data_IF_705236285685
#
_entry.id   IF_705236285685
#
_cell.length_a   1.000
_cell.length_b   1.000
_cell.length_c   1.000
_cell.angle_alpha   90.00
_cell.angle_beta   90.00
_cell.angle_gamma   90.00
#
_symmetry.space_group_name_H-M   'P 1'
#
loop_
_entity.id
_entity.type
_entity.pdbx_description
1 polymer ?
#
# COMPACT_ATOMS: atom_id res chain seq x y z
N UNK A 1 -19.71 16.91 9.24
CA UNK A 1 -18.48 16.64 8.32
C UNK A 1 -18.77 17.39 7.40
N UNK A 2 -17.30 17.70 6.14
CA UNK A 2 -17.55 18.44 5.29
C UNK A 2 -17.94 17.23 4.21
N UNK A 3 -18.34 17.86 3.23
CA UNK A 3 -18.87 17.04 1.90
C UNK A 3 -17.94 16.41 1.43
N UNK A 4 -17.78 15.24 1.49
CA UNK A 4 -16.83 13.74 0.75
C UNK A 4 -16.55 14.03 -0.35
N UNK A 5 -15.24 14.48 -0.81
CA UNK A 5 -14.96 14.01 -2.27
C UNK A 5 -13.78 13.53 -3.00
N UNK A 6 -13.46 12.57 -1.53
CA UNK A 6 -12.43 12.00 -2.17
C UNK A 6 -12.60 10.17 -0.99
N UNK A 7 -12.61 8.65 -1.31
CA UNK A 7 -12.82 7.88 -0.53
C UNK A 7 -10.97 7.20 -0.85
N UNK A 8 -10.37 7.60 0.41
CA UNK A 8 -9.21 6.33 -0.20
C UNK A 8 -9.36 5.57 0.96
N UNK A 9 -9.50 4.28 0.61
CA UNK A 9 -9.38 3.03 0.97
C UNK A 9 -8.24 1.84 0.99
N UNK A 10 -8.32 1.40 2.12
CA UNK A 10 -7.30 -0.16 1.83
C UNK A 10 -8.37 -1.21 1.35
N UNK A 11 -7.36 -2.07 0.70
CA UNK A 11 -7.54 -3.34 -0.05
C UNK A 11 -7.87 -4.14 0.92
N UNK A 12 -6.82 -5.21 1.99
CA UNK A 12 -6.67 -6.35 2.48
C UNK A 12 -7.28 -6.35 3.49
N UNK A 13 -9.01 -6.67 3.94
CA UNK A 13 -9.10 -6.12 5.28
C UNK A 13 -10.15 -5.33 5.34
N UNK A 14 -10.58 -4.55 4.40
CA UNK A 14 -11.09 -3.55 3.98
C UNK A 14 -11.91 -3.43 2.73
N UNK A 15 -11.46 -3.51 1.72
CA UNK A 15 -12.00 -3.28 0.02
C UNK A 15 -12.90 -4.75 -0.31
N UNK A 16 -11.71 -5.72 0.47
CA UNK A 16 -11.89 -7.28 -0.31
C UNK A 16 -12.64 -8.10 0.99
N UNK A 17 -13.14 -9.31 0.92
CA UNK A 17 -14.10 -10.11 1.24
C UNK A 17 -12.31 -10.90 1.75
N UNK A 18 -12.59 -12.12 3.36
CA UNK A 18 -11.04 -12.75 3.60
C UNK A 18 -10.95 -13.35 2.00
N UNK A 19 -11.82 -13.97 1.16
CA UNK A 19 -11.74 -14.75 -0.03
C UNK A 19 -11.14 -14.27 -1.31
N UNK A 20 -10.95 -12.44 -0.83
CA UNK A 20 -10.55 -11.48 -1.78
C UNK A 20 -11.47 -10.91 -3.14
N UNK A 21 -13.10 -11.44 -2.68
CA UNK A 21 -13.48 -11.14 -3.64
C UNK A 21 -14.25 -9.73 -3.16
N UNK A 22 -14.81 -9.27 -4.18
CA UNK A 22 -15.76 -7.52 -4.19
C UNK A 22 -16.83 -8.69 -3.82
N UNK A 23 -17.59 -7.63 -2.89
CA UNK A 23 -18.89 -7.71 -2.39
C UNK A 23 -19.74 -7.09 -3.67
N UNK A 24 -21.00 -7.36 -3.94
CA UNK A 24 -21.80 -6.69 -5.63
C UNK A 24 -21.74 -5.40 -4.51
N UNK A 25 -22.25 -5.61 -3.58
CA UNK A 25 -23.31 -3.87 -2.55
C UNK A 25 -21.82 -2.79 -2.24
N UNK A 26 -20.80 -3.46 -1.87
CA UNK A 26 -19.53 -2.53 -2.28
C UNK A 26 -18.84 -2.09 -3.55
N UNK A 27 -19.20 -2.30 -4.69
CA UNK A 27 -19.39 -2.46 -6.01
C UNK A 27 -20.06 -1.21 -6.83
N UNK A 28 -21.10 -1.63 -5.94
CA UNK A 28 -22.61 -0.64 -6.40
C UNK A 28 -22.42 0.72 -5.96
N UNK A 29 -21.97 0.54 -4.69
CA UNK A 29 -21.76 1.64 -3.48
C UNK A 29 -20.65 2.86 -3.94
N UNK A 30 -19.58 2.01 -4.57
CA UNK A 30 -18.58 2.76 -5.12
C UNK A 30 -18.99 3.10 -6.35
N UNK A 31 -19.40 2.55 -7.35
CA UNK A 31 -20.57 3.36 -8.50
C UNK A 31 -21.23 4.25 -8.00
N UNK A 32 -21.89 4.32 -7.14
CA UNK A 32 -23.03 5.48 -6.98
C UNK A 32 -21.58 6.56 -6.57
N UNK A 33 -21.08 6.48 -5.73
CA UNK A 33 -20.03 7.46 -5.05
C UNK A 33 -19.51 8.08 -5.91
N UNK A 34 -18.97 7.61 -7.76
CA UNK A 34 -18.61 7.83 -8.40
C UNK A 34 -19.00 8.69 -9.75
N UNK A 35 -20.43 8.26 -9.84
CA UNK A 35 -21.51 9.18 -10.58
C UNK A 35 -21.67 10.44 -9.80
N UNK A 36 -21.63 10.61 -8.24
CA UNK A 36 -21.51 11.56 -7.43
C UNK A 36 -20.06 12.56 -7.42
N UNK A 37 -19.62 12.14 -8.95
CA UNK A 37 -18.20 13.01 -9.02
C UNK A 37 -17.19 12.62 -7.30
N UNK A 38 -17.22 12.02 -6.92
CA UNK A 38 -16.31 11.51 -5.45
C UNK A 38 -15.14 10.48 -6.28
N UNK A 39 -14.34 10.50 -6.20
CA UNK A 39 -12.70 9.96 -6.37
C UNK A 39 -13.14 9.11 -5.84
N UNK A 40 -12.83 7.82 -6.18
CA UNK A 40 -12.37 6.35 -5.51
C UNK A 40 -10.87 5.88 -5.84
N UNK A 41 -10.07 5.83 -4.40
CA UNK A 41 -8.51 5.52 -4.30
C UNK A 41 -8.10 4.65 -3.90
N UNK A 42 -7.69 3.32 -4.24
CA UNK A 42 -7.21 2.31 -3.99
C UNK A 42 -5.81 2.82 -3.40
N UNK A 43 -5.41 1.97 -2.01
CA UNK A 43 -4.39 2.45 -1.22
C UNK A 43 -3.92 1.51 -0.39
N UNK A 44 -2.81 0.72 -1.17
CA UNK A 44 -2.22 -0.41 -0.95
C UNK A 44 -0.51 -0.86 -1.13
N UNK A 45 -0.43 -1.96 -0.13
CA UNK A 45 1.17 -2.32 -0.35
C UNK A 45 1.45 -3.02 -1.71
N UNK A 46 0.99 -3.34 -2.70
CA UNK A 46 0.78 -3.95 -3.96
C UNK A 46 1.12 -3.43 -5.12
N UNK A 47 1.94 -4.00 -5.77
CA UNK A 47 2.29 -3.08 -6.69
C UNK A 47 0.66 -2.50 -7.66
N UNK A 48 0.91 -2.22 -9.15
CA UNK A 48 -0.17 -1.63 -9.58
C UNK A 48 -0.28 -3.06 -10.45
N UNK A 49 0.71 -3.94 -11.29
CA UNK A 49 -0.11 -5.28 -11.43
C UNK A 49 -0.93 -6.00 -10.66
N UNK A 50 -0.59 -5.79 -9.54
CA UNK A 50 -1.43 -6.20 -8.20
C UNK A 50 -2.85 -6.16 -8.07
N UNK A 51 -3.17 -5.25 -8.62
CA UNK A 51 -4.54 -4.81 -8.56
C UNK A 51 -5.27 -4.04 -9.83
N UNK A 52 -4.62 -4.29 -11.22
CA UNK A 52 -5.00 -4.22 -12.07
C UNK A 52 -6.69 -5.05 -12.50
N UNK A 53 -7.41 -6.36 -11.90
CA UNK A 53 -8.31 -7.03 -11.92
C UNK A 53 -9.34 -6.14 -10.84
N UNK A 54 -8.82 -5.45 -10.28
CA UNK A 54 -9.59 -5.04 -8.85
C UNK A 54 -10.27 -3.70 -9.48
N UNK A 55 -9.27 -2.75 -10.26
CA UNK A 55 -9.40 -1.73 -10.73
C UNK A 55 -10.60 -2.28 -11.65
N UNK A 56 -10.48 -2.93 -12.70
CA UNK A 56 -11.47 -3.26 -13.76
C UNK A 56 -12.64 -3.94 -13.38
N UNK A 57 -12.94 -4.63 -12.09
CA UNK A 57 -14.08 -4.98 -11.52
C UNK A 57 -14.72 -3.43 -11.06
N UNK A 58 -14.17 -2.74 -10.73
CA UNK A 58 -14.46 -1.33 -9.92
C UNK A 58 -15.20 -0.24 -10.90
N UNK A 59 -14.79 -0.47 -12.32
CA UNK A 59 -14.58 0.38 -13.40
C UNK A 59 -13.69 2.05 -13.40
N UNK A 60 -12.23 1.77 -12.23
CA UNK A 60 -11.77 2.38 -12.19
C UNK A 60 -10.43 2.34 -13.35
N UNK A 61 -10.23 1.92 -14.11
CA UNK A 61 -9.31 1.23 -14.93
C UNK A 61 -9.32 2.62 -16.52
N UNK A 62 -9.48 3.15 -16.40
CA UNK A 62 -9.16 4.52 -17.09
C UNK A 62 -8.03 5.57 -16.50
N UNK A 63 -8.02 6.50 -17.18
CA UNK A 63 -6.62 7.89 -17.19
C UNK A 63 -6.87 8.79 -15.95
N UNK A 64 -8.42 8.67 -15.53
CA UNK A 64 -9.12 9.84 -14.89
C UNK A 64 -9.03 9.36 -13.40
N UNK A 65 -9.06 8.09 -13.36
CA UNK A 65 -8.77 7.44 -12.12
C UNK A 65 -7.49 7.18 -11.68
N UNK A 66 -7.30 6.93 -9.87
CA UNK A 66 -5.95 7.02 -9.74
C UNK A 66 -5.68 5.87 -8.48
N UNK A 67 -4.38 5.29 -8.38
CA UNK A 67 -4.19 4.37 -7.28
C UNK A 67 -2.80 4.62 -7.12
N UNK A 68 -2.90 4.33 -5.41
CA UNK A 68 -1.91 4.68 -4.47
C UNK A 68 -1.06 3.28 -4.30
N UNK A 69 -0.21 3.08 -4.84
CA UNK A 69 0.37 1.64 -4.34
C UNK A 69 1.74 1.70 -3.67
N UNK A 70 2.47 0.71 -3.28
CA UNK A 70 3.51 0.30 -2.82
C UNK A 70 3.80 1.42 -1.20
N UNK A 71 2.46 0.84 -0.63
CA UNK A 71 1.86 1.91 0.50
C UNK A 71 1.68 3.33 0.56
N UNK A 72 2.18 4.04 -0.38
CA UNK A 72 2.65 5.48 -0.50
C UNK A 72 3.65 5.91 -1.61
N UNK A 73 4.41 5.06 -1.83
CA UNK A 73 5.97 4.88 -2.45
C UNK A 73 5.47 5.84 -3.93
N UNK A 74 4.03 5.45 -4.27
CA UNK A 74 3.82 6.69 -5.81
C UNK A 74 2.29 6.28 -5.68
N UNK A 75 1.62 7.72 -6.51
CA UNK A 75 0.65 7.74 -6.86
C UNK A 75 0.50 7.51 -8.28
N UNK A 76 -0.50 6.76 -8.82
CA UNK A 76 -0.37 6.94 -10.64
C UNK A 76 -1.77 6.79 -11.11
N UNK A 77 -1.62 7.11 -12.76
CA UNK A 77 -3.19 6.97 -13.49
C UNK A 77 -3.06 5.34 -12.89
N UNK A 78 -4.72 5.02 -13.09
CA UNK A 78 -4.89 3.41 -13.09
C UNK A 78 -4.77 2.80 -14.65
N UNK A 79 -4.84 3.83 -15.39
CA UNK A 79 -5.06 2.80 -16.76
C UNK A 79 -3.18 2.51 -17.24
N UNK A 80 -3.07 4.25 -17.50
CA UNK A 80 -1.63 4.30 -18.18
C UNK A 80 -0.07 4.19 -17.03
N UNK A 81 -0.78 4.10 -15.73
CA UNK A 81 0.63 3.68 -15.10
C UNK A 81 1.38 5.23 -14.69
N UNK A 82 0.90 6.33 -15.50
CA UNK A 82 1.93 7.39 -15.27
C UNK A 82 1.92 8.00 -14.27
N UNK A 83 2.80 8.26 -13.46
CA UNK A 83 3.13 9.09 -11.85
C UNK A 83 2.56 10.02 -12.36
N UNK A 84 2.09 10.43 -11.30
CA UNK A 84 1.61 11.95 -10.24
C UNK A 84 2.30 12.70 -9.30
N UNK A 85 3.06 11.50 -8.44
CA UNK A 85 3.95 11.76 -7.53
C UNK A 85 5.27 10.66 -7.37
N UNK A 86 6.25 10.13 -6.54
CA UNK A 86 7.08 9.47 -6.55
C UNK A 86 8.08 9.44 -5.18
N UNK A 87 7.49 8.88 -4.16
CA UNK A 87 8.43 8.94 -3.00
C UNK A 87 9.79 7.71 -3.21
N UNK A 88 10.73 7.73 -3.16
CA UNK A 88 12.02 6.71 -3.71
C UNK A 88 12.68 6.74 -3.08
N UNK A 89 13.32 5.29 -2.70
CA UNK A 89 14.97 5.65 -2.28
C UNK A 89 15.62 5.51 -3.29
N UNK A 90 16.94 5.63 -2.22
CA UNK A 90 18.14 5.80 -2.85
C UNK A 90 18.83 4.89 -3.42
N UNK A 91 19.73 4.62 -5.16
CA UNK A 91 20.27 3.81 -5.05
C UNK A 91 21.56 2.66 -3.89
N UNK A 92 21.91 4.09 -3.23
CA UNK A 92 22.83 4.09 -2.05
C UNK A 92 22.04 3.19 -1.34
N UNK A 93 20.69 3.64 -0.77
CA UNK A 93 20.07 2.66 0.18
C UNK A 93 19.95 1.59 0.37
N UNK A 94 19.54 1.13 -1.09
CA UNK A 94 19.76 -0.15 -1.85
C UNK A 94 21.30 -1.01 -1.82
N UNK A 95 22.28 -0.49 -1.92
CA UNK A 95 23.53 -1.36 -1.76
C UNK A 95 23.99 -0.98 -0.34
N UNK A 96 23.51 -0.01 0.24
CA UNK A 96 23.38 -0.47 1.64
C UNK A 96 23.01 -1.44 2.44
N UNK A 97 21.32 -1.73 2.51
CA UNK A 97 21.13 -2.44 2.93
C UNK A 97 20.76 -3.72 2.10
N UNK A 98 21.35 -4.25 1.20
CA UNK A 98 21.92 -5.32 0.60
C UNK A 98 23.70 -5.99 1.31
N UNK A 99 24.15 -4.82 1.90
CA UNK A 99 25.92 -5.10 2.36
C UNK A 99 25.19 -5.72 4.05
N UNK A 100 24.29 -4.86 4.37
CA UNK A 100 23.75 -5.55 5.67
C UNK A 100 22.84 -6.75 5.82
N UNK A 101 22.13 -7.25 4.94
CA UNK A 101 21.41 -8.29 4.33
C UNK A 101 22.23 -9.63 4.48
N UNK A 102 23.39 -9.01 4.05
CA UNK A 102 24.52 -10.34 3.33
C UNK A 102 25.45 -10.58 5.03
N UNK A 103 25.64 -9.58 5.75
CA UNK A 103 26.20 -9.29 6.80
C UNK A 103 25.17 -10.39 7.93
N UNK A 104 23.78 -10.15 8.49
CA UNK A 104 22.99 -10.86 8.93
C UNK A 104 22.38 -11.74 8.71
N UNK A 105 22.74 -12.22 7.17
CA UNK A 105 22.44 -13.36 6.88
C UNK A 105 20.76 -13.84 6.52
N UNK A 106 20.25 -12.36 5.79
CA UNK A 106 18.72 -12.23 5.52
C UNK A 106 18.18 -11.84 4.15
N UNK A 107 17.64 -12.94 3.41
CA UNK A 107 17.59 -12.54 2.14
C UNK A 107 16.80 -11.49 1.84
N UNK A 108 16.91 -10.57 1.08
CA UNK A 108 16.75 -9.17 -0.03
C UNK A 108 15.95 -9.48 -1.04
N UNK A 109 14.90 -8.04 -1.21
CA UNK A 109 14.61 -7.92 -2.57
C UNK A 109 14.18 -6.66 -2.58
N UNK A 110 14.47 -6.12 -3.84
CA UNK A 110 13.77 -4.47 -3.87
C UNK A 110 12.48 -4.65 -5.42
N UNK A 111 11.78 -3.90 -4.61
CA UNK A 111 10.75 -3.79 -5.81
C UNK A 111 10.75 -2.48 -6.27
N UNK A 112 10.69 -2.38 -7.77
CA UNK A 112 10.87 -1.12 -8.72
C UNK A 112 9.20 -0.55 -8.81
N UNK A 113 8.93 0.81 -9.40
CA UNK A 113 8.05 1.54 -9.43
C UNK A 113 7.23 0.73 -10.46
N UNK A 114 8.09 -0.01 -11.89
CA UNK A 114 7.59 -0.35 -12.83
C UNK A 114 7.13 -1.95 -12.70
N UNK A 115 6.99 -2.50 -11.23
CA UNK A 115 6.51 -3.80 -10.87
C UNK A 115 7.88 -4.68 -10.99
N UNK A 116 8.78 -4.11 -11.10
CA UNK A 116 9.87 -5.25 -11.25
C UNK A 116 10.68 -5.46 -9.75
N UNK A 117 10.88 -7.33 -9.84
CA UNK A 117 11.48 -7.55 -8.42
C UNK A 117 13.00 -7.74 -9.28
N UNK A 118 14.01 -7.24 -8.24
CA UNK A 118 14.98 -7.57 -8.30
C UNK A 118 15.83 -8.52 -6.84
N UNK A 119 16.08 -9.66 -7.02
CA UNK A 119 16.69 -10.64 -6.17
C UNK A 119 18.20 -10.40 -6.45
N UNK A 120 18.92 -10.11 -5.44
CA UNK A 120 20.56 -10.26 -5.51
C UNK A 120 21.31 -11.29 -5.14
N UNK A 121 20.98 -12.17 -4.24
CA UNK A 121 21.41 -13.89 -3.85
C UNK A 121 20.99 -14.57 -5.07
N UNK A 122 21.80 -15.60 -6.01
CA UNK A 122 21.15 -16.48 -6.54
C UNK A 122 20.66 -17.30 -6.52
N UNK A 123 20.67 -17.85 -4.72
CA UNK A 123 19.75 -18.83 -4.28
C UNK A 123 18.35 -18.32 -3.82
N UNK A 124 17.62 -17.92 -4.70
CA UNK A 124 15.89 -17.19 -4.46
C UNK A 124 15.06 -18.20 -3.28
N UNK A 125 15.02 -17.19 -2.90
CA UNK A 125 14.00 -17.62 -1.53
C UNK A 125 13.27 -17.92 -1.74
N UNK A 126 12.43 -19.17 -1.51
CA UNK A 126 10.89 -18.99 -1.53
C UNK A 126 9.97 -18.34 -1.21
N UNK A 127 10.45 -16.88 -0.36
CA UNK A 127 9.38 -16.07 -0.28
C UNK A 127 9.31 -14.99 -1.31
N UNK A 128 10.31 -14.40 -1.69
CA UNK A 128 10.71 -14.16 -3.06
C UNK A 128 9.96 -14.33 -4.02
N UNK A 129 9.94 -15.74 -4.42
CA UNK A 129 8.67 -16.53 -5.65
C UNK A 129 7.26 -16.56 -4.56
N UNK A 130 7.18 -16.30 -3.26
CA UNK A 130 5.93 -16.18 -3.59
C UNK A 130 4.79 -14.78 -3.49
N UNK A 131 6.05 -13.91 -3.40
CA UNK A 131 5.74 -12.55 -3.54
C UNK A 131 5.27 -12.26 -5.05
N UNK A 132 6.19 -12.88 -5.87
CA UNK A 132 6.05 -12.98 -7.70
C UNK A 132 5.28 -13.39 -7.96
N UNK A 133 4.50 -14.65 -7.25
CA UNK A 133 2.92 -15.25 -7.23
C UNK A 133 1.85 -14.35 -7.40
N UNK A 134 1.88 -13.61 -5.95
CA UNK A 134 0.61 -12.97 -5.96
C UNK A 134 0.57 -11.86 -6.29
N UNK A 135 2.18 -10.66 -6.42
CA UNK A 135 1.71 -10.09 -7.08
C UNK A 135 1.67 -9.51 -8.72
N UNK A 136 2.42 -10.55 -9.15
CA UNK A 136 2.31 -11.12 -10.89
C UNK A 136 3.58 -10.34 -11.28
N UNK A 137 4.55 -9.45 -10.32
CA UNK A 137 6.04 -8.82 -10.56
C UNK A 137 6.84 -9.85 -11.07
N UNK A 138 7.56 -8.76 -12.03
CA UNK A 138 8.91 -9.76 -12.72
C UNK A 138 10.07 -10.47 -11.86
N UNK A 139 10.41 -11.44 -11.82
CA UNK A 139 11.48 -11.28 -10.78
C UNK A 139 12.51 -11.38 -11.93
N UNK A 140 13.76 -10.52 -11.19
CA UNK A 140 15.25 -10.36 -12.02
C UNK A 140 16.40 -11.16 -10.50
N UNK A 141 16.94 -11.86 -11.10
CA UNK A 141 17.93 -12.12 -10.51
C UNK A 141 19.18 -11.16 -11.24
N UNK A 142 19.65 -10.47 -10.26
CA UNK A 142 20.50 -9.46 -10.39
C UNK A 142 21.48 -9.08 -8.78
N UNK A 143 23.39 -9.51 -9.45
CA UNK A 143 23.98 -8.96 -8.15
C UNK A 143 23.36 -7.37 -8.35
N UNK A 144 23.99 -6.66 -6.89
CA UNK A 144 23.65 -5.80 -6.77
C UNK A 144 24.41 -4.64 -7.40
N UNK A 145 25.85 -5.01 -7.76
CA UNK A 145 26.40 -4.16 -8.74
C UNK A 145 26.25 -4.70 -10.08
N UNK A 146 25.33 -5.01 -10.45
CA UNK A 146 25.04 -5.06 -12.04
C UNK A 146 23.62 -4.82 -12.42
N UNK A 147 22.80 -3.97 -11.32
CA UNK A 147 21.39 -3.37 -11.18
C UNK A 147 21.69 -2.04 -11.96
N UNK A 148 21.27 -1.23 -12.42
CA UNK A 148 21.38 0.04 -13.29
C UNK A 148 21.36 0.59 -12.26
N UNK A 149 22.07 2.28 -12.05
CA UNK A 149 21.57 2.52 -10.78
C UNK A 149 20.61 3.80 -10.75
N UNK A 150 19.94 3.63 -12.06
CA UNK A 150 18.96 4.73 -12.42
C UNK A 150 17.78 3.73 -12.09
N UNK A 151 17.20 2.59 -11.95
CA UNK A 151 16.13 2.06 -10.99
C UNK A 151 14.89 3.38 -10.50
N UNK A 152 14.27 2.94 -10.69
CA UNK A 152 13.14 4.10 -9.87
C UNK A 152 12.79 2.53 -8.11
N UNK A 153 13.40 2.94 -7.11
CA UNK A 153 13.31 1.72 -6.05
C UNK A 153 11.98 2.03 -5.41
N UNK A 154 10.77 1.90 -5.12
CA UNK A 154 9.52 1.98 -4.70
C UNK A 154 10.09 1.14 -2.90
N UNK A 155 10.74 0.07 -3.13
CA UNK A 155 10.50 -0.25 -1.85
C UNK A 155 11.57 -1.58 -1.36
N UNK A 156 12.56 -1.52 -0.76
CA UNK A 156 13.40 -2.28 -0.26
C UNK A 156 12.92 -3.73 0.36
N UNK A 157 12.99 -4.98 0.85
CA UNK A 157 12.58 -5.66 2.03
C UNK A 157 13.40 -7.02 2.11
N UNK A 158 13.72 -7.22 3.62
CA UNK A 158 13.80 -8.51 3.60
C UNK A 158 12.74 -9.57 3.42
N UNK A 159 12.71 -10.93 2.61
CA UNK A 159 11.96 -11.59 2.21
C UNK A 159 12.56 -12.65 2.67
N UNK A 160 12.02 -13.60 3.70
CA UNK A 160 12.96 -14.42 4.48
C UNK A 160 11.98 -15.42 5.34
N UNK A 161 12.27 -16.54 5.47
CA UNK A 161 11.94 -17.65 6.80
C UNK A 161 11.72 -16.59 7.69
N UNK A 162 10.82 -16.53 8.87
CA UNK A 162 10.55 -16.26 9.82
C UNK A 162 11.27 -15.61 10.95
N UNK A 163 12.39 -17.02 11.09
CA UNK A 163 13.52 -17.16 11.98
C UNK A 163 14.30 -16.22 11.34
N UNK A 164 14.47 -15.99 10.64
CA UNK A 164 15.99 -15.64 10.11
C UNK A 164 15.66 -13.99 10.09
N UNK A 165 14.79 -13.45 9.72
CA UNK A 165 13.97 -11.81 9.80
C UNK A 165 14.03 -11.48 11.42
N UNK A 166 13.55 -12.77 12.50
CA UNK A 166 13.88 -12.32 14.18
C UNK A 166 15.19 -12.68 14.62
N UNK A 167 16.00 -12.98 13.43
CA UNK A 167 17.27 -13.11 14.09
C UNK A 167 18.10 -12.31 13.71
N UNK A 168 17.60 -12.00 12.87
CA UNK A 168 18.51 -10.21 11.73
C UNK A 168 18.19 -8.94 12.65
N UNK A 169 16.59 -8.70 12.38
CA UNK A 169 15.97 -7.82 13.35
C UNK A 169 16.82 -6.87 14.40
N UNK A 170 16.94 -7.70 15.36
CA UNK A 170 17.81 -6.90 17.18
C UNK A 170 19.35 -6.08 16.60
N UNK A 171 19.84 -6.56 15.22
CA UNK A 171 21.30 -7.00 14.70
C UNK A 171 21.31 -5.59 13.75
N UNK A 172 19.98 -5.17 13.50
CA UNK A 172 19.61 -4.19 12.61
C UNK A 172 20.36 -2.57 13.31
N UNK A 173 21.21 -1.85 12.18
CA UNK A 173 21.57 -0.35 12.67
C UNK A 173 20.11 0.36 13.13
N UNK A 174 20.28 0.93 14.09
CA UNK A 174 18.98 1.72 14.79
C UNK A 174 19.24 3.07 14.03
N UNK A 175 20.16 3.75 13.27
CA UNK A 175 19.95 4.69 12.42
C UNK A 175 19.13 4.41 11.37
N UNK A 176 19.06 3.06 10.96
CA UNK A 176 18.20 2.94 9.55
C UNK A 176 16.76 2.86 10.19
N UNK A 177 16.23 2.33 11.18
CA UNK A 177 15.25 2.55 11.83
C UNK A 177 14.58 4.25 11.88
N UNK A 178 15.48 5.17 12.12
CA UNK A 178 15.64 6.42 11.78
C UNK A 178 14.89 6.61 10.49
N UNK A 179 15.53 6.33 9.54
CA UNK A 179 16.20 6.59 8.30
C UNK A 179 14.89 6.67 7.36
N UNK A 180 14.43 5.13 7.66
CA UNK A 180 13.46 5.09 6.68
C UNK A 180 12.20 4.41 7.75
N UNK A 181 10.90 4.75 7.11
CA UNK A 181 9.77 3.93 7.36
C UNK A 181 9.94 2.25 7.16
N UNK A 182 9.82 1.54 8.29
CA UNK A 182 10.58 -0.10 8.49
C UNK A 182 8.52 -0.21 8.88
N UNK A 183 8.42 -1.22 8.27
CA UNK A 183 7.09 -1.71 8.69
C UNK A 183 7.36 -3.24 8.64
N UNK A 184 7.14 -4.40 9.20
CA UNK A 184 6.92 -5.44 9.33
C UNK A 184 5.14 -6.15 8.83
N UNK A 185 5.30 -6.51 7.71
CA UNK A 185 3.94 -6.42 6.73
C UNK A 185 3.71 -7.71 7.27
N UNK A 186 4.22 -8.45 6.80
CA UNK A 186 4.12 -10.18 7.05
C UNK A 186 4.92 -11.31 7.72
N UNK A 187 5.06 -11.81 8.87
CA UNK A 187 6.11 -13.00 9.43
C UNK A 187 7.26 -13.00 8.63
N UNK A 188 7.12 -12.98 7.40
CA UNK A 188 8.45 -13.30 6.43
C UNK A 188 8.47 -11.73 5.66
N UNK A 189 8.03 -10.87 5.45
CA UNK A 189 8.36 -9.20 5.35
C UNK A 189 8.73 -8.64 6.09
N UNK A 190 9.84 -7.76 6.15
CA UNK A 190 9.87 -6.53 6.57
C UNK A 190 10.63 -5.83 5.25
N UNK A 191 10.23 -4.10 5.56
CA UNK A 191 10.12 -3.94 4.69
C UNK A 191 10.76 -2.27 4.60
N UNK A 192 12.22 -2.02 4.22
CA UNK A 192 11.83 -0.61 4.45
C UNK A 192 11.81 0.43 3.04
N UNK A 193 11.05 1.64 3.57
CA UNK A 193 10.36 2.53 2.33
C UNK A 193 11.09 4.27 2.74
N UNK A 194 10.82 4.52 1.95
CA UNK A 194 10.75 5.99 1.96
C UNK A 194 9.73 7.46 2.99
N UNK A 195 10.59 7.50 3.97
CA UNK A 195 9.43 8.00 5.15
C UNK A 195 8.20 8.56 4.90
N UNK A 196 8.16 9.18 3.68
CA UNK A 196 7.55 9.96 2.92
C UNK A 196 6.32 8.87 2.45
N UNK A 197 6.77 7.75 2.04
CA UNK A 197 5.93 6.87 1.33
C UNK A 197 4.87 6.45 2.06
N UNK A 198 4.21 6.39 3.08
CA UNK A 198 2.70 6.45 3.70
C UNK A 198 1.41 6.33 3.14
N UNK A 199 0.62 5.44 2.99
CA UNK A 199 -0.73 5.72 2.75
C UNK A 199 -1.33 7.11 2.66
N UNK A 200 -1.67 7.29 3.85
CA UNK A 200 -2.02 8.71 4.62
C UNK A 200 -1.46 9.75 3.94
N UNK A 201 0.04 10.08 3.82
CA UNK A 201 0.79 11.24 3.22
C UNK A 201 0.35 11.14 1.45
N UNK A 202 0.28 9.85 1.11
CA UNK A 202 -0.20 10.04 -0.33
C UNK A 202 -1.44 10.08 -0.76
N UNK A 203 -2.42 10.40 0.24
CA UNK A 203 -3.98 10.30 0.16
C UNK A 203 -3.90 11.71 0.30
N UNK A 204 -3.43 12.10 0.92
CA UNK A 204 -3.35 13.37 0.83
C UNK A 204 -2.36 14.71 -0.03
N UNK A 205 -1.63 13.91 -0.61
CA UNK A 205 -0.81 14.66 -1.78
C UNK A 205 -1.92 14.15 -3.32
N UNK A 206 -2.66 13.25 -3.26
CA UNK A 206 -3.05 13.20 -4.03
C UNK A 206 -4.44 14.16 -4.09
N UNK A 207 -5.33 14.49 -2.98
CA UNK A 207 -5.57 15.22 -2.55
C UNK A 207 -5.96 16.46 -3.35
N UNK A 208 -4.54 17.20 -2.84
CA UNK A 208 -3.74 18.54 -3.33
C UNK A 208 -3.64 18.43 -5.07
N UNK A 209 -3.38 17.48 -5.51
CA UNK A 209 -3.35 17.37 -6.60
C UNK A 209 -4.85 17.23 -7.37
N UNK A 210 -5.19 16.89 -6.64
CA UNK A 210 -6.81 16.69 -7.69
C UNK A 210 -7.65 18.19 -6.64
N UNK A 211 -6.94 19.29 -6.43
CA UNK A 211 -7.58 20.38 -5.42
C UNK A 211 -8.48 20.14 -4.33
N UNK A 212 -8.54 19.18 -3.71
CA UNK A 212 -9.39 18.09 -2.63
C UNK A 212 -8.29 18.54 -1.47
N UNK A 213 -9.36 19.38 -0.37
CA UNK A 213 -8.85 19.52 0.89
C UNK A 213 -8.76 18.24 2.08
N UNK A 214 -7.59 18.09 2.57
CA UNK A 214 -8.00 16.59 3.61
C UNK A 214 -9.27 16.66 4.49
N UNK A 215 -9.98 17.24 4.66
CA UNK A 215 -11.11 17.60 5.37
C UNK A 215 -12.47 16.90 4.59
N UNK A 216 -11.91 16.70 3.22
CA UNK A 216 -13.21 16.77 2.46
C UNK A 216 -12.71 14.82 1.26
N UNK A 217 -11.57 14.06 2.70
CA UNK A 217 -11.19 13.06 2.28
C UNK A 217 -11.51 12.03 3.19
N UNK A 218 -12.48 10.80 2.82
CA UNK A 218 -12.71 9.92 3.32
C UNK A 218 -11.94 8.87 3.65
N UNK A 219 -11.39 8.24 4.73
CA UNK A 219 -10.33 7.23 4.91
C UNK A 219 -11.04 5.84 5.14
N UNK A 220 -10.61 4.98 4.73
CA UNK A 220 -10.69 3.52 5.49
C UNK A 220 -9.62 2.82 5.55
N UNK A 221 -9.97 1.75 6.93
CA UNK A 221 -8.43 0.95 6.46
C UNK A 221 -8.60 -0.63 7.81
N UNK A 222 -7.73 -1.08 7.90
CA UNK A 222 -7.82 -1.97 8.82
C UNK A 222 -6.46 -2.71 9.61
N UNK A 223 -5.21 -2.29 9.21
CA UNK A 223 -4.18 -2.79 9.99
C UNK A 223 -3.14 -1.47 9.91
N UNK A 224 -2.00 -1.67 10.70
CA UNK A 224 -1.06 -0.24 10.87
C UNK A 224 -0.31 0.19 9.76
N UNK A 225 -0.47 0.01 8.32
CA UNK A 225 0.12 0.64 7.69
C UNK A 225 -1.11 1.53 7.00
N UNK A 226 -2.08 1.32 7.62
CA UNK A 226 -3.56 2.00 7.38
C UNK A 226 -3.70 3.61 8.52
N UNK A 227 -2.77 3.38 9.51
CA UNK A 227 -2.82 4.31 10.52
C UNK A 227 -2.29 5.93 10.11
N UNK A 228 -2.04 6.04 8.87
CA UNK A 228 -1.25 7.08 8.71
C UNK A 228 -2.67 7.69 7.89
N UNK A 229 -3.36 6.83 7.09
CA UNK A 229 -4.91 7.05 6.80
C UNK A 229 -5.62 7.41 7.66
N UNK A 230 -5.73 7.01 8.69
CA UNK A 230 -6.46 7.13 9.65
C UNK A 230 -6.62 8.73 10.19
N UNK A 231 -5.54 8.93 10.74
CA UNK A 231 -4.68 10.33 11.78
C UNK A 231 -4.81 11.61 10.52
N UNK A 232 -4.91 11.32 9.27
CA UNK A 232 -4.52 12.19 7.85
C UNK A 232 -6.12 12.53 7.59
N UNK A 233 -6.99 11.10 7.48
CA UNK A 233 -8.26 11.51 7.03
C UNK A 233 -8.77 12.79 7.45
N UNK A 234 -10.23 13.44 6.76
CA UNK A 234 -10.65 14.34 7.16
C UNK A 234 -12.02 13.58 7.86
N UNK A 235 -12.34 12.53 7.58
CA UNK A 235 -13.12 11.62 8.13
C UNK A 235 -12.77 9.94 8.07
N UNK A 236 -12.31 9.54 9.24
CA UNK A 236 -11.55 8.03 9.25
C UNK A 236 -12.62 6.81 10.04
N UNK A 237 -12.47 6.12 8.70
CA UNK A 237 -13.17 4.55 8.82
C UNK A 237 -12.18 3.35 9.37
N UNK A 238 -12.69 2.97 10.83
CA UNK A 238 -11.98 1.65 11.22
C UNK A 238 -12.90 0.09 10.96
N UNK A 239 -12.32 -0.42 10.35
CA UNK A 239 -13.23 -2.16 9.95
C UNK A 239 -13.34 -2.59 10.76
N UNK A 240 -14.74 -3.76 10.88
CA UNK A 240 -14.51 -4.46 12.28
C UNK A 240 -13.51 -5.35 13.05
N UNK A 241 -12.87 -5.80 11.37
CA UNK A 241 -12.00 -6.80 11.76
C UNK A 241 -10.58 -6.35 12.29
N UNK A 242 -10.30 -4.32 12.55
CA UNK A 242 -9.61 -3.80 12.55
C UNK A 242 -8.74 -4.35 13.27
N UNK A 243 -7.41 -3.96 13.51
CA UNK A 243 -6.71 -3.83 15.09
C UNK A 243 -7.11 -2.73 16.08
N UNK A 244 -6.91 -3.08 17.53
CA UNK A 244 -7.79 -1.71 18.53
C UNK A 244 -7.04 -0.67 18.25
N UNK A 245 -5.71 -0.67 17.73
CA UNK A 245 -5.14 -0.02 17.73
C UNK A 245 -5.61 1.65 16.43
N UNK A 246 -5.89 1.13 15.26
CA UNK A 246 -6.95 1.22 14.61
C UNK A 246 -8.12 1.97 14.85
N UNK A 247 -9.14 0.62 15.43
CA UNK A 247 -10.10 1.57 15.94
C UNK A 247 -10.42 2.72 16.95
N UNK A 248 -9.17 2.68 17.84
CA UNK A 248 -9.38 3.86 18.76
C UNK A 248 -8.74 4.90 18.46
N UNK A 249 -8.03 4.93 17.16
CA UNK A 249 -8.12 6.20 16.41
C UNK A 249 -8.75 6.83 15.17
N UNK A 250 -9.79 5.62 14.76
CA UNK A 250 -11.19 5.91 13.82
C UNK A 250 -11.92 7.24 14.68
N UNK A 251 -12.78 8.00 13.14
CA UNK A 251 -14.06 8.87 13.51
C UNK A 251 -15.13 7.66 13.91
N UNK A 252 -15.24 6.71 13.39
CA UNK A 252 -16.04 5.39 13.55
C UNK A 252 -15.33 4.04 12.87
N UNK A 253 -15.87 3.17 14.16
CA UNK A 253 -15.57 1.58 14.02
C UNK A 253 -16.97 1.27 13.21
N UNK A 254 -16.95 0.36 11.45
CA UNK A 254 -17.94 -0.11 10.18
C UNK A 254 -18.07 -1.49 11.12
N UNK A 255 -18.88 -2.15 10.10
CA UNK A 255 -18.97 -3.89 10.17
C UNK A 255 -17.91 -4.76 9.62
N UNK A 256 -17.52 -5.53 9.74
CA UNK A 256 -16.06 -6.51 9.41
C UNK A 256 -15.92 -6.16 7.62
N UNK A 257 -15.22 -6.26 6.97
CA UNK A 257 -14.93 -6.67 5.52
C UNK A 257 -15.59 -7.73 4.98
N UNK A 258 -16.37 -9.15 5.83
CA UNK A 258 -17.08 -10.02 5.15
C UNK A 258 -18.83 -10.02 5.30
N UNK A 259 -19.03 -8.47 5.98
CA UNK A 259 -19.79 -8.00 5.90
C UNK A 259 -20.64 -6.86 5.92
N UNK A 260 -19.54 -6.53 4.64
CA UNK A 260 -20.10 -5.54 3.66
C UNK A 260 -19.72 -3.83 4.54
N UNK A 261 -18.44 -3.72 5.26
CA UNK A 261 -18.30 -2.82 6.08
C UNK A 261 -18.46 -1.32 5.89
N UNK A 262 -17.47 -1.60 4.62
CA UNK A 262 -17.07 -0.51 3.98
C UNK A 262 -18.08 0.16 3.24
N UNK A 263 -19.14 -0.51 2.78
CA UNK A 263 -19.96 -0.82 1.47
C UNK A 263 -21.00 0.32 2.91
N UNK A 264 -21.34 -0.05 3.74
CA UNK A 264 -22.58 0.63 4.93
C UNK A 264 -21.98 1.83 5.53
N UNK A 265 -20.33 1.64 5.82
CA UNK A 265 -20.12 3.00 6.19
C UNK A 265 -20.19 4.25 4.87
N UNK A 266 -19.90 3.46 3.76
CA UNK A 266 -20.02 4.53 2.84
C UNK A 266 -21.55 5.26 2.37
N UNK A 267 -22.34 4.23 2.71
CA UNK A 267 -23.55 4.71 2.42
C UNK A 267 -24.01 5.56 3.63
N UNK A 268 -23.91 5.41 4.78
CA UNK A 268 -23.64 6.56 5.83
C UNK A 268 -23.69 7.81 6.07
N UNK A 269 -22.56 7.83 5.25
CA UNK A 269 -21.70 9.07 5.85
C UNK A 269 -21.40 9.69 4.26
N UNK A 270 -21.89 9.14 3.38
CA UNK A 270 -21.69 9.61 1.77
C UNK A 270 -23.05 10.09 1.04
N UNK A 271 -24.32 9.37 1.56
CA UNK A 271 -25.39 9.14 0.96
C UNK A 271 -26.30 9.87 2.03
N UNK A 272 -26.67 9.50 3.65
CA UNK A 272 -27.53 9.79 4.02
C UNK A 272 -27.15 11.29 4.53
N UNK A 273 -28.60 12.34 4.90
CA UNK A 273 -28.19 13.69 5.46
C UNK A 273 -28.05 13.67 7.08
#
# INVERSE_FOLDING_TARGET
>A
MSKIKMIATDIDGTLVDDAKNLSPKTIEVLKKARADGIYVVLCTGRPLSGVANLLTQLGLDNDDNFVITHNGAQAVSAKSGKAIFKHLLDFSDFKHLDAISKELKVNMQTITTDSQLFVTSPDINYYSVLDTFYTHMQLRYRPVTEVPEDIEIAKIMWADYPENIDNALPNLPEDLLDKFDCIRSEKWFFEFMNPLATKGNAAIELGKHLGIDASEILTAGDQNNDLSMIEKGGFSIAMGNAIDTIKEKADYVTDTNNNDGLAKAIEKFVFED
#
